data_IF_156947645406
#
_entry.id   IF_156947645406
#
_cell.length_a   1.000
_cell.length_b   1.000
_cell.length_c   1.000
_cell.angle_alpha   90.00
_cell.angle_beta   90.00
_cell.angle_gamma   90.00
#
_symmetry.space_group_name_H-M   'P 1'
#
loop_
_entity.id
_entity.type
_entity.pdbx_description
1 polymer ?
#
# COMPACT_ATOMS: atom_id res chain seq x y z
N UNK A 1 -31.05 -12.83 -14.87
CA UNK A 1 -30.81 -13.26 -15.92
C UNK A 1 -29.88 -11.72 -16.89
N UNK A 2 -30.24 -10.76 -17.11
CA UNK A 2 -29.64 -10.01 -17.75
C UNK A 2 -27.87 -10.12 -17.25
N UNK A 3 -27.53 -9.74 -16.14
CA UNK A 3 -26.17 -9.71 -14.96
C UNK A 3 -25.64 -11.11 -15.28
N UNK A 4 -26.28 -11.91 -15.93
CA UNK A 4 -25.34 -13.81 -15.88
C UNK A 4 -25.34 -13.46 -17.55
N UNK A 5 -26.13 -12.98 -18.41
CA UNK A 5 -25.67 -12.67 -20.34
C UNK A 5 -24.28 -11.68 -20.19
N UNK A 6 -24.80 -10.76 -19.19
CA UNK A 6 -23.37 -9.82 -18.85
C UNK A 6 -21.96 -10.11 -18.54
N UNK A 7 -21.84 -10.99 -17.08
CA UNK A 7 -20.72 -11.48 -17.34
C UNK A 7 -20.03 -12.67 -18.28
N UNK A 8 -20.98 -13.37 -18.99
CA UNK A 8 -20.72 -13.97 -20.29
C UNK A 8 -19.88 -13.38 -21.21
N UNK A 9 -20.92 -12.24 -21.72
CA UNK A 9 -20.36 -10.83 -22.77
C UNK A 9 -19.03 -10.98 -22.54
N UNK A 10 -18.89 -10.17 -20.82
CA UNK A 10 -17.47 -9.54 -20.63
C UNK A 10 -16.23 -10.48 -20.95
N UNK A 11 -16.26 -11.79 -20.34
CA UNK A 11 -15.14 -12.86 -20.17
C UNK A 11 -14.81 -13.04 -21.99
N UNK A 12 -16.17 -13.05 -22.81
CA UNK A 12 -16.22 -13.79 -24.04
C UNK A 12 -15.82 -13.35 -24.91
N UNK A 13 -15.86 -11.58 -24.61
CA UNK A 13 -14.94 -10.20 -25.41
C UNK A 13 -13.17 -10.20 -25.41
N UNK A 14 -12.80 -10.42 -24.47
CA UNK A 14 -11.89 -10.66 -23.94
C UNK A 14 -11.43 -11.72 -24.29
N UNK A 15 -11.68 -13.15 -24.39
CA UNK A 15 -11.37 -14.62 -24.60
C UNK A 15 -11.69 -14.49 -26.12
N UNK A 16 -12.61 -14.28 -26.52
CA UNK A 16 -12.61 -13.84 -28.69
C UNK A 16 -11.83 -12.59 -28.90
N UNK A 17 -11.21 -11.91 -28.20
CA UNK A 17 -10.09 -10.83 -28.76
C UNK A 17 -8.80 -11.57 -28.71
N UNK A 18 -8.29 -12.03 -27.38
CA UNK A 18 -7.12 -12.87 -27.43
C UNK A 18 -7.32 -13.89 -28.73
N UNK A 19 -8.28 -14.94 -28.58
CA UNK A 19 -8.46 -16.21 -30.00
C UNK A 19 -8.47 -15.50 -31.01
N UNK A 20 -8.41 -13.99 -31.82
CA UNK A 20 -8.54 -13.51 -32.76
C UNK A 20 -7.56 -14.03 -34.26
N UNK A 21 -6.67 -14.40 -33.56
CA UNK A 21 -5.58 -15.16 -34.63
C UNK A 21 -5.54 -16.43 -34.74
N UNK A 22 -6.66 -16.98 -34.05
CA UNK A 22 -6.98 -18.72 -34.03
C UNK A 22 -7.57 -19.27 -35.28
N UNK A 23 -7.05 -20.09 -36.22
CA UNK A 23 -8.62 -20.29 -37.18
C UNK A 23 -9.50 -20.67 -36.82
N UNK A 24 -10.46 -21.23 -37.43
CA UNK A 24 -11.87 -21.19 -37.20
C UNK A 24 -12.16 -22.64 -36.81
N UNK A 25 -12.75 -23.03 -36.20
CA UNK A 25 -12.34 -24.50 -35.87
C UNK A 25 -11.40 -24.97 -34.51
N UNK A 26 -10.80 -24.07 -34.40
CA UNK A 26 -9.42 -24.56 -32.88
C UNK A 26 -9.79 -23.77 -31.95
N UNK A 27 -10.71 -22.50 -31.64
CA UNK A 27 -10.73 -21.93 -31.00
C UNK A 27 -11.88 -22.46 -29.70
N UNK A 28 -10.97 -22.86 -28.42
CA UNK A 28 -12.52 -23.65 -27.26
C UNK A 28 -13.04 -22.85 -27.14
N UNK A 29 -13.09 -21.92 -26.87
CA UNK A 29 -14.55 -21.08 -26.44
C UNK A 29 -14.40 -19.43 -26.84
N UNK A 30 -15.22 -18.83 -27.22
CA UNK A 30 -15.34 -17.25 -28.03
C UNK A 30 -16.56 -16.49 -27.11
N UNK A 31 -16.63 -15.83 -27.74
CA UNK A 31 -17.73 -14.50 -27.17
C UNK A 31 -19.36 -15.48 -26.89
N UNK A 32 -19.90 -15.98 -28.19
CA UNK A 32 -20.94 -16.82 -28.55
C UNK A 32 -20.89 -17.83 -27.07
N UNK A 33 -19.79 -18.53 -26.86
CA UNK A 33 -20.01 -19.80 -25.52
C UNK A 33 -19.59 -19.43 -24.73
N UNK A 34 -19.12 -18.42 -24.52
CA UNK A 34 -18.94 -17.58 -23.06
C UNK A 34 -20.21 -16.86 -22.64
N UNK A 35 -21.01 -16.25 -23.87
CA UNK A 35 -22.33 -15.73 -23.85
C UNK A 35 -23.24 -16.58 -23.81
N UNK A 36 -23.27 -17.64 -24.02
CA UNK A 36 -23.93 -18.97 -23.87
C UNK A 36 -24.23 -19.82 -22.41
N UNK A 37 -23.20 -19.41 -22.26
CA UNK A 37 -22.63 -20.27 -21.01
C UNK A 37 -23.10 -19.67 -19.26
N UNK A 38 -23.05 -17.80 -19.89
CA UNK A 38 -23.64 -17.06 -18.92
C UNK A 38 -25.11 -17.38 -18.72
N UNK A 39 -25.96 -17.35 -19.92
CA UNK A 39 -27.50 -17.74 -19.70
C UNK A 39 -27.69 -18.60 -19.10
N UNK A 40 -27.03 -19.84 -19.50
CA UNK A 40 -27.40 -21.22 -18.96
C UNK A 40 -27.40 -21.11 -17.48
N UNK A 41 -26.15 -21.00 -17.15
CA UNK A 41 -25.91 -20.88 -15.66
C UNK A 41 -27.07 -19.67 -14.87
N UNK A 42 -27.58 -18.37 -15.71
CA UNK A 42 -28.26 -18.09 -15.13
C UNK A 42 -29.62 -18.47 -14.94
N UNK A 43 -30.17 -19.15 -16.01
CA UNK A 43 -31.03 -20.21 -16.20
C UNK A 43 -31.42 -21.28 -14.69
N UNK A 44 -30.05 -21.70 -14.64
CA UNK A 44 -29.56 -22.95 -13.58
C UNK A 44 -30.05 -22.34 -12.04
N UNK A 45 -29.11 -20.99 -12.14
CA UNK A 45 -29.21 -20.43 -10.81
C UNK A 45 -30.94 -20.12 -10.66
N UNK A 46 -31.92 -19.18 -11.71
CA UNK A 46 -32.85 -19.05 -11.36
C UNK A 46 -33.86 -20.23 -11.07
N UNK A 47 -33.93 -21.50 -11.88
CA UNK A 47 -34.25 -22.91 -11.41
C UNK A 47 -34.23 -23.12 -9.78
N UNK A 48 -32.60 -23.09 -9.47
CA UNK A 48 -32.31 -23.30 -7.75
C UNK A 48 -33.01 -22.30 -6.83
N UNK A 49 -32.94 -20.74 -6.93
CA UNK A 49 -33.96 -20.27 -6.18
C UNK A 49 -34.89 -20.37 -6.18
N UNK A 50 -36.09 -21.19 -7.49
CA UNK A 50 -37.03 -21.13 -7.27
C UNK A 50 -37.55 -22.28 -6.83
N UNK A 51 -36.74 -23.87 -6.30
CA UNK A 51 -36.99 -24.35 -5.91
C UNK A 51 -36.33 -25.68 -6.48
N UNK A 52 -35.99 -25.62 -7.79
CA UNK A 52 -36.11 -26.73 -8.57
C UNK A 52 -34.12 -27.07 -8.50
N UNK A 53 -33.72 -27.77 -7.84
CA UNK A 53 -32.57 -27.63 -6.99
C UNK A 53 -31.91 -28.59 -7.75
N UNK A 54 -32.39 -29.74 -8.10
CA UNK A 54 -31.91 -31.06 -8.78
C UNK A 54 -31.76 -30.45 -10.19
N UNK A 55 -32.66 -30.08 -10.69
CA UNK A 55 -32.74 -29.34 -12.37
C UNK A 55 -31.70 -28.11 -12.55
N UNK A 56 -31.51 -27.63 -11.65
CA UNK A 56 -30.55 -26.66 -11.62
C UNK A 56 -29.41 -27.20 -11.54
N UNK A 57 -28.82 -28.31 -10.77
CA UNK A 57 -27.60 -28.83 -10.45
C UNK A 57 -27.23 -29.67 -11.60
N UNK A 58 -28.16 -30.60 -12.35
CA UNK A 58 -28.03 -31.00 -13.58
C UNK A 58 -27.84 -29.92 -14.77
N UNK A 59 -28.25 -28.78 -14.92
CA UNK A 59 -28.17 -28.08 -15.94
C UNK A 59 -26.40 -27.81 -15.85
N UNK A 60 -25.81 -27.25 -14.51
CA UNK A 60 -24.96 -27.06 -13.88
C UNK A 60 -23.90 -28.05 -14.13
N UNK A 61 -23.42 -28.75 -13.86
CA UNK A 61 -23.01 -30.39 -14.49
C UNK A 61 -22.97 -30.61 -15.89
N UNK A 62 -23.73 -30.88 -16.77
CA UNK A 62 -23.78 -31.01 -18.08
C UNK A 62 -23.14 -29.64 -18.51
N UNK A 63 -23.39 -28.32 -17.96
CA UNK A 63 -22.64 -27.40 -18.50
C UNK A 63 -21.11 -27.16 -18.36
N UNK A 64 -20.48 -27.77 -16.81
CA UNK A 64 -19.28 -28.31 -16.50
C UNK A 64 -18.58 -29.42 -17.99
N UNK A 65 -19.54 -30.18 -17.62
CA UNK A 65 -19.09 -31.46 -18.35
C UNK A 65 -19.11 -30.93 -19.94
N UNK A 66 -19.62 -30.32 -20.42
CA UNK A 66 -19.40 -29.50 -21.83
C UNK A 66 -17.82 -29.20 -21.82
N UNK A 67 -17.58 -28.15 -20.92
CA UNK A 67 -16.11 -27.50 -20.88
C UNK A 67 -15.06 -28.46 -20.53
N UNK A 68 -15.43 -29.70 -20.04
CA UNK A 68 -14.42 -30.33 -19.50
C UNK A 68 -14.12 -31.39 -20.42
N UNK A 69 -14.84 -31.46 -21.24
CA UNK A 69 -15.06 -32.59 -22.54
C UNK A 69 -14.38 -31.70 -23.74
N UNK A 70 -14.54 -30.40 -24.11
CA UNK A 70 -14.03 -29.23 -25.11
C UNK A 70 -12.61 -29.13 -24.37
N UNK A 71 -12.45 -28.70 -23.18
CA UNK A 71 -10.49 -28.70 -22.94
C UNK A 71 -9.74 -30.07 -23.08
N UNK A 72 -10.11 -31.35 -22.18
CA UNK A 72 -9.43 -32.37 -22.67
C UNK A 72 -9.75 -32.76 -24.66
N UNK A 73 -10.45 -31.99 -25.35
CA UNK A 73 -9.84 -32.68 -26.68
C UNK A 73 -8.80 -31.79 -27.07
N UNK A 74 -9.37 -30.38 -26.79
CA UNK A 74 -8.54 -29.27 -27.11
C UNK A 74 -6.68 -29.96 -26.61
N UNK A 75 -6.37 -29.96 -25.55
CA UNK A 75 -5.23 -30.92 -25.00
C UNK A 75 -4.43 -31.51 -26.13
N UNK A 76 -5.66 -32.86 -26.53
CA UNK A 76 -5.50 -33.58 -27.86
C UNK A 76 -4.74 -33.00 -28.57
N UNK A 77 -5.26 -31.88 -29.39
CA UNK A 77 -5.23 -31.52 -30.79
C UNK A 77 -3.69 -30.91 -30.91
N UNK A 78 -3.71 -29.70 -29.66
CA UNK A 78 -2.71 -28.66 -30.26
C UNK A 78 -1.77 -29.15 -28.68
N UNK A 79 -1.62 -29.57 -27.93
CA UNK A 79 -0.63 -30.29 -27.03
C UNK A 79 -0.87 -29.13 -25.78
N UNK A 80 -0.99 -28.04 -26.38
CA UNK A 80 -0.72 -26.97 -25.54
C UNK A 80 -2.13 -26.88 -24.25
N UNK A 81 -1.73 -26.80 -23.10
CA UNK A 81 -3.09 -27.07 -21.82
C UNK A 81 -3.42 -25.20 -21.86
N UNK A 82 -4.27 -24.78 -22.58
CA UNK A 82 -4.78 -23.42 -21.94
C UNK A 82 -5.82 -23.68 -21.26
N UNK A 83 -5.33 -24.03 -19.78
CA UNK A 83 -6.13 -24.21 -18.60
C UNK A 83 -6.64 -22.54 -18.40
N UNK A 84 -6.31 -21.56 -18.49
CA UNK A 84 -6.87 -20.09 -17.84
C UNK A 84 -8.04 -19.75 -18.60
N UNK A 85 -8.53 -20.30 -20.09
CA UNK A 85 -9.81 -20.82 -20.59
C UNK A 85 -10.80 -21.55 -20.16
N UNK A 86 -9.90 -22.73 -19.71
CA UNK A 86 -11.26 -23.91 -18.63
C UNK A 86 -11.42 -23.03 -17.49
N UNK A 87 -10.77 -22.48 -16.09
CA UNK A 87 -10.81 -22.08 -15.36
C UNK A 87 -11.40 -20.85 -16.01
N UNK A 88 -11.26 -19.54 -17.00
CA UNK A 88 -12.53 -18.87 -17.25
C UNK A 88 -13.96 -19.02 -17.36
N UNK A 89 -14.12 -20.36 -17.88
CA UNK A 89 -15.34 -20.82 -18.24
C UNK A 89 -16.02 -21.21 -17.10
N UNK A 90 -15.64 -22.20 -16.01
CA UNK A 90 -15.92 -22.19 -14.68
C UNK A 90 -16.53 -21.49 -13.63
N UNK A 91 -15.53 -20.17 -14.00
CA UNK A 91 -16.14 -18.91 -13.17
C UNK A 91 -17.21 -18.33 -14.05
N UNK A 92 -17.29 -18.04 -15.38
CA UNK A 92 -18.22 -17.73 -15.99
C UNK A 92 -19.34 -18.30 -15.59
N UNK A 93 -19.58 -19.79 -15.11
CA UNK A 93 -20.69 -20.20 -14.71
C UNK A 93 -21.34 -20.01 -13.59
N UNK A 94 -20.19 -20.25 -12.30
CA UNK A 94 -20.44 -19.82 -11.44
C UNK A 94 -20.79 -18.74 -10.89
N UNK A 95 -20.22 -18.01 -11.86
CA UNK A 95 -20.97 -16.12 -11.85
C UNK A 95 -21.95 -15.81 -12.17
N UNK A 96 -22.46 -16.79 -13.51
CA UNK A 96 -24.13 -16.35 -14.23
C UNK A 96 -24.92 -17.33 -13.25
N UNK A 97 -24.58 -18.60 -12.96
CA UNK A 97 -25.04 -18.73 -11.73
C UNK A 97 -26.10 -17.94 -10.10
N UNK A 98 -24.79 -17.19 -9.46
CA UNK A 98 -25.18 -16.42 -8.71
C UNK A 98 -25.96 -15.47 -9.18
N UNK A 99 -25.65 -14.50 -10.23
CA UNK A 99 -26.53 -14.16 -10.94
C UNK A 99 -27.86 -14.36 -11.24
N UNK A 100 -28.06 -15.40 -11.16
CA UNK A 100 -29.97 -15.87 -11.72
C UNK A 100 -30.03 -16.23 -10.21
N UNK A 101 -29.52 -16.57 -9.34
CA UNK A 101 -30.14 -16.71 -8.05
C UNK A 101 -30.29 -15.59 -6.84
N UNK A 102 -30.03 -14.46 -7.63
CA UNK A 102 -30.41 -12.93 -6.73
C UNK A 102 -29.79 -12.22 -6.51
N UNK A 103 -28.40 -12.18 -6.80
CA UNK A 103 -27.13 -11.73 -6.41
C UNK A 103 -26.28 -11.07 -7.80
N UNK A 104 -27.24 -10.05 -8.55
CA UNK A 104 -26.87 -9.65 -9.56
C UNK A 104 -25.65 -8.71 -9.30
N UNK A 105 -25.56 -7.50 -8.92
CA UNK A 105 -24.59 -7.09 -8.38
C UNK A 105 -22.58 -7.87 -8.17
N UNK A 106 -22.88 -8.92 -7.08
CA UNK A 106 -21.92 -9.61 -6.78
C UNK A 106 -21.53 -10.27 -8.14
N UNK A 107 -22.45 -10.85 -9.23
CA UNK A 107 -22.26 -11.39 -10.45
C UNK A 107 -21.39 -10.62 -11.55
N UNK A 108 -21.74 -9.15 -11.47
CA UNK A 108 -21.34 -8.40 -12.78
C UNK A 108 -19.53 -8.11 -12.35
N UNK A 109 -19.77 -7.41 -11.15
CA UNK A 109 -18.66 -7.08 -10.24
C UNK A 109 -17.91 -8.04 -10.54
N UNK A 110 -17.68 -9.03 -9.56
CA UNK A 110 -17.28 -10.40 -10.16
C UNK A 110 -16.49 -10.77 -11.73
N UNK A 111 -17.39 -10.62 -12.64
CA UNK A 111 -17.44 -10.70 -14.15
C UNK A 111 -16.38 -9.78 -14.59
N UNK A 112 -16.76 -8.42 -13.65
CA UNK A 112 -15.66 -7.37 -14.38
C UNK A 112 -14.30 -7.64 -14.24
N UNK A 113 -13.96 -7.87 -12.78
CA UNK A 113 -12.60 -8.36 -12.05
C UNK A 113 -12.23 -9.50 -12.57
N UNK A 114 -12.79 -10.29 -13.13
CA UNK A 114 -12.10 -11.60 -13.76
C UNK A 114 -12.04 -11.28 -15.51
N UNK A 115 -12.89 -10.55 -16.22
CA UNK A 115 -12.33 -9.70 -17.50
C UNK A 115 -11.20 -8.84 -17.42
N UNK A 116 -10.58 -8.03 -16.30
CA UNK A 116 -9.54 -7.04 -16.15
C UNK A 116 -8.47 -8.09 -15.73
N UNK A 117 -8.55 -9.39 -14.95
CA UNK A 117 -7.46 -10.00 -14.43
C UNK A 117 -7.14 -10.81 -15.70
N UNK A 118 -8.10 -11.15 -16.68
CA UNK A 118 -7.65 -11.88 -18.29
C UNK A 118 -7.15 -10.83 -19.28
N UNK A 119 -7.56 -9.62 -19.06
CA UNK A 119 -6.92 -8.57 -19.89
C UNK A 119 -5.57 -8.34 -19.84
N UNK A 120 -5.04 -7.93 -18.50
CA UNK A 120 -3.95 -7.94 -17.99
C UNK A 120 -2.76 -8.50 -17.88
N UNK A 121 -3.01 -9.88 -18.40
CA UNK A 121 -2.43 -11.21 -18.24
C UNK A 121 -0.58 -10.93 -18.85
N UNK A 122 -0.52 -10.12 -19.73
CA UNK A 122 0.76 -9.74 -20.19
C UNK A 122 1.55 -8.86 -19.36
N UNK A 123 0.55 -7.25 -18.40
CA UNK A 123 1.34 -6.31 -17.89
C UNK A 123 1.55 -7.89 -16.65
N UNK A 124 1.20 -8.63 -15.54
CA UNK A 124 0.70 -8.87 -14.93
C UNK A 124 2.35 -10.41 -15.05
N UNK A 125 2.23 -10.88 -15.87
CA UNK A 125 3.69 -11.43 -16.48
C UNK A 125 4.78 -10.78 -16.65
N UNK A 126 4.52 -9.45 -17.45
CA UNK A 126 5.87 -9.05 -17.28
C UNK A 126 6.59 -8.58 -15.95
N UNK A 127 4.95 -8.10 -14.67
CA UNK A 127 5.22 -7.83 -13.79
C UNK A 127 6.07 -9.06 -12.67
N UNK A 128 5.44 -9.87 -12.94
CA UNK A 128 5.95 -10.88 -12.41
C UNK A 128 7.78 -11.71 -12.65
N UNK A 129 8.16 -11.91 -13.94
CA UNK A 129 9.13 -11.73 -14.66
C UNK A 129 10.14 -11.38 -13.96
N UNK A 130 9.65 -9.85 -13.74
CA UNK A 130 11.00 -8.51 -13.32
C UNK A 130 10.99 -8.53 -11.89
N UNK A 131 10.40 -9.74 -11.10
CA UNK A 131 10.66 -10.02 -9.30
C UNK A 131 11.53 -10.88 -9.61
N UNK A 132 12.52 -10.95 -8.99
CA UNK A 132 13.60 -11.64 -8.13
C UNK A 132 13.00 -12.84 -7.14
N UNK A 133 14.25 -13.98 -6.28
CA UNK A 133 13.53 -14.85 -5.28
C UNK A 133 13.58 -13.79 -4.04
N UNK A 134 14.36 -12.93 -4.61
CA UNK A 134 14.50 -12.10 -2.39
C UNK A 134 12.84 -11.25 -2.89
N UNK A 135 12.26 -10.48 -3.72
CA UNK A 135 11.19 -10.02 -3.83
C UNK A 135 9.92 -10.66 -3.50
N UNK A 136 9.64 -12.06 -4.24
CA UNK A 136 8.88 -13.19 -3.59
C UNK A 136 8.62 -13.23 -2.49
N UNK A 137 10.10 -13.78 -1.83
CA UNK A 137 10.24 -14.11 -0.19
C UNK A 137 9.66 -12.78 0.66
N UNK A 138 9.67 -11.93 0.22
CA UNK A 138 9.63 -10.54 0.76
C UNK A 138 8.08 -10.37 0.82
N UNK A 139 7.45 -10.61 -0.29
CA UNK A 139 6.31 -10.68 -0.37
C UNK A 139 5.45 -11.72 0.57
N UNK A 140 5.84 -12.86 0.09
CA UNK A 140 4.98 -14.13 0.87
C UNK A 140 5.43 -14.20 2.41
N UNK A 141 6.46 -12.91 2.98
CA UNK A 141 6.50 -12.62 4.69
C UNK A 141 5.35 -11.71 4.61
N UNK A 142 5.62 -10.64 3.99
CA UNK A 142 4.12 -9.82 4.40
C UNK A 142 2.95 -10.32 4.30
N UNK A 143 2.47 -11.28 3.14
CA UNK A 143 1.53 -11.91 3.30
C UNK A 143 0.91 -12.43 4.45
N UNK A 144 1.90 -13.45 5.11
CA UNK A 144 1.51 -14.24 6.47
C UNK A 144 2.01 -13.12 7.32
N UNK A 145 2.26 -11.83 7.27
CA UNK A 145 2.37 -11.23 8.70
C UNK A 145 0.77 -10.24 8.47
N UNK A 146 0.49 -9.73 7.69
CA UNK A 146 -0.68 -9.21 7.08
C UNK A 146 -2.10 -10.16 7.22
N UNK A 147 -2.19 -11.70 7.01
CA UNK A 147 -3.62 -12.00 6.36
C UNK A 147 -2.96 -13.35 7.25
N UNK A 148 -1.71 -14.32 7.51
CA UNK A 148 -1.93 -15.54 8.35
C UNK A 148 -1.90 -14.81 10.52
N UNK A 149 -1.21 -13.95 10.41
CA UNK A 149 -0.90 -13.88 12.14
C UNK A 149 -2.39 -13.07 12.54
N UNK A 150 -2.54 -11.81 11.39
CA UNK A 150 -3.64 -10.66 11.81
C UNK A 150 -5.34 -11.68 12.72
N UNK A 151 -5.57 -12.62 11.72
CA UNK A 151 -6.80 -13.24 12.16
C UNK A 151 -6.46 -13.94 13.59
N UNK A 152 -5.77 -14.31 13.61
CA UNK A 152 -5.53 -15.17 15.16
C UNK A 152 -5.53 -14.71 16.20
N UNK A 153 -5.06 -12.96 16.62
CA UNK A 153 -4.70 -12.16 17.53
C UNK A 153 -6.06 -11.94 18.05
N UNK A 154 -5.79 -12.30 19.04
CA UNK A 154 -6.85 -12.19 20.54
C UNK A 154 -7.40 -10.65 20.39
N UNK A 155 -8.94 -10.74 20.35
CA UNK A 155 -9.81 -9.41 20.45
C UNK A 155 -9.82 -8.98 22.08
N UNK A 156 -10.01 -7.66 22.56
CA UNK A 156 -9.62 -7.01 23.94
C UNK A 156 -8.28 -6.93 24.08
N UNK A 157 -8.37 -6.02 25.30
CA UNK A 157 -7.03 -5.12 26.03
C UNK A 157 -6.26 -6.08 27.06
N UNK A 158 -5.35 -5.86 26.99
CA UNK A 158 -4.37 -7.25 28.05
C UNK A 158 -3.41 -6.40 28.60
N UNK A 159 -2.25 -7.01 29.24
CA UNK A 159 -1.02 -6.44 29.68
C UNK A 159 -1.07 -5.55 30.57
N UNK A 160 -0.22 -4.95 31.27
CA UNK A 160 -0.28 -3.74 32.30
C UNK A 160 -0.91 -2.60 31.80
N UNK A 161 -1.52 -2.18 33.22
CA UNK A 161 -2.38 -1.12 32.46
C UNK A 161 -3.76 -0.97 31.47
N UNK A 162 -3.97 -2.51 31.12
CA UNK A 162 -4.61 -2.62 29.45
C UNK A 162 -4.34 -1.63 28.33
N UNK A 163 -3.23 -1.77 28.41
CA UNK A 163 -2.09 -0.84 27.37
C UNK A 163 -2.35 -1.65 26.01
N UNK A 164 -2.37 -2.87 26.05
CA UNK A 164 -1.99 -3.81 24.85
C UNK A 164 -3.50 -4.33 23.97
N UNK A 165 -3.51 -3.52 22.42
CA UNK A 165 -4.88 -4.61 21.92
C UNK A 165 -3.96 -4.90 20.75
N UNK A 166 -4.04 -6.27 21.39
CA UNK A 166 -2.95 -7.11 19.88
C UNK A 166 -3.14 -6.49 18.60
N UNK A 167 -4.47 -6.58 17.96
CA UNK A 167 -5.42 -6.28 16.84
C UNK A 167 -4.83 -5.13 16.50
N UNK A 168 -5.00 -3.63 17.31
CA UNK A 168 -4.45 -2.65 16.99
C UNK A 168 -3.24 -2.53 16.47
N UNK A 169 -2.07 -3.27 17.54
CA UNK A 169 -0.51 -3.31 17.34
C UNK A 169 -0.67 -3.67 16.04
N UNK A 170 -1.26 -5.07 15.60
CA UNK A 170 -0.67 -5.91 14.79
C UNK A 170 -0.65 -5.15 13.46
N UNK A 171 -1.83 -4.49 13.31
CA UNK A 171 -2.48 -3.45 11.95
C UNK A 171 -1.76 -2.80 11.68
N UNK A 172 -1.02 -1.92 12.58
CA UNK A 172 -0.09 -1.00 12.63
C UNK A 172 1.01 -1.67 11.79
N UNK A 173 1.78 -2.68 12.37
CA UNK A 173 2.96 -3.27 11.44
C UNK A 173 2.61 -3.66 10.05
N UNK A 174 0.78 -4.01 10.14
CA UNK A 174 1.16 -4.37 8.37
C UNK A 174 0.87 -3.11 7.94
N UNK A 175 0.57 -2.08 8.25
CA UNK A 175 0.46 -1.10 7.59
C UNK A 175 2.25 -0.53 7.48
N UNK A 176 2.64 -0.11 8.30
CA UNK A 176 4.11 0.17 8.31
C UNK A 176 4.94 -0.25 7.41
N UNK A 177 4.60 -1.54 7.90
CA UNK A 177 5.84 -2.73 6.73
C UNK A 177 4.86 -2.69 5.03
N UNK A 178 3.79 -2.38 5.21
CA UNK A 178 3.34 -2.18 3.37
C UNK A 178 3.35 -1.20 2.94
N UNK A 179 3.92 0.18 3.74
CA UNK A 179 4.01 1.02 2.75
C UNK A 179 5.97 0.77 2.59
N UNK A 180 6.69 0.05 3.56
CA UNK A 180 7.62 -0.26 3.09
C UNK A 180 7.99 -1.22 1.83
N UNK A 181 6.47 -2.24 1.77
CA UNK A 181 7.05 -3.08 1.13
C UNK A 181 6.87 -2.46 -0.25
N UNK A 182 5.20 -1.43 -0.63
CA UNK A 182 5.14 -0.52 -1.48
C UNK A 182 6.13 0.13 -2.29
N UNK A 183 6.83 0.75 -0.92
CA UNK A 183 8.26 1.50 -1.48
C UNK A 183 9.27 0.62 -2.02
N UNK A 184 9.57 -0.61 -1.64
CA UNK A 184 10.45 -1.32 -2.35
C UNK A 184 9.95 -1.73 -3.73
N UNK A 185 8.59 -2.34 -3.70
CA UNK A 185 8.42 -2.70 -5.16
C UNK A 185 8.52 -1.32 -6.26
N UNK A 186 7.97 -0.44 -5.86
CA UNK A 186 7.78 0.59 -6.54
C UNK A 186 9.22 1.10 -6.97
N UNK A 187 10.07 1.39 -5.91
CA UNK A 187 11.71 1.16 -6.51
C UNK A 187 12.05 0.25 -7.29
N UNK A 188 11.89 -1.02 -7.34
CA UNK A 188 12.35 -2.18 -8.07
C UNK A 188 11.56 -2.35 -9.52
N UNK A 189 10.23 -1.83 -9.67
CA UNK A 189 9.84 -1.39 -10.99
C UNK A 189 10.27 -0.25 -11.69
N UNK A 190 9.99 0.85 -11.39
CA UNK A 190 10.82 2.13 -11.83
C UNK A 190 11.92 2.82 -11.63
N UNK A 191 12.23 2.74 -9.91
CA UNK A 191 13.62 3.47 -9.76
C UNK A 191 14.47 3.55 -10.51
N UNK A 192 15.20 2.87 -10.92
CA UNK A 192 16.15 2.14 -12.08
C UNK A 192 16.28 3.06 -13.39
N UNK A 193 14.92 3.30 -13.68
CA UNK A 193 15.21 3.91 -14.81
C UNK A 193 13.95 4.82 -15.19
N UNK A 194 13.78 5.36 -14.40
CA UNK A 194 13.14 6.85 -14.30
C UNK A 194 14.03 8.05 -13.39
N UNK A 195 15.27 8.34 -13.01
CA UNK A 195 16.06 8.87 -12.79
C UNK A 195 16.01 9.30 -10.70
N UNK A 196 17.00 10.06 -10.50
CA UNK A 196 16.95 10.52 -9.30
C UNK A 196 15.29 11.09 -8.15
N UNK A 197 14.78 11.64 -9.08
CA UNK A 197 13.28 12.18 -8.82
C UNK A 197 12.45 10.58 -8.23
N UNK A 198 12.57 10.04 -9.31
CA UNK A 198 11.61 8.91 -9.39
C UNK A 198 12.09 8.01 -7.47
N UNK A 199 13.64 8.01 -7.55
CA UNK A 199 14.14 7.10 -6.43
C UNK A 199 14.08 8.15 -5.27
N UNK A 200 13.88 9.65 -5.31
CA UNK A 200 13.28 10.08 -4.08
C UNK A 200 12.31 10.19 -3.59
N UNK A 201 10.92 9.87 -4.57
CA UNK A 201 9.58 9.79 -4.44
C UNK A 201 9.34 8.40 -3.89
N UNK A 202 10.02 7.32 -4.45
CA UNK A 202 9.87 5.89 -3.82
C UNK A 202 10.61 5.60 -2.88
N UNK A 203 11.57 6.05 -2.94
CA UNK A 203 12.68 6.00 -1.83
C UNK A 203 12.35 6.93 -0.46
N UNK A 204 11.69 7.73 -0.37
CA UNK A 204 11.13 9.01 0.33
C UNK A 204 9.68 7.80 1.26
N UNK A 205 9.01 7.32 0.48
CA UNK A 205 8.00 6.32 1.04
C UNK A 205 8.45 5.41 1.59
N UNK A 206 9.86 4.82 1.57
CA UNK A 206 10.29 3.61 2.49
C UNK A 206 10.91 4.25 3.34
N UNK A 207 11.64 5.28 3.21
CA UNK A 207 12.76 5.95 4.36
C UNK A 207 13.61 6.95 3.35
N UNK A 208 12.42 8.46 3.73
CA UNK A 208 13.17 9.66 3.62
C UNK A 208 14.49 10.06 3.98
N UNK A 209 15.08 9.39 4.93
CA UNK A 209 16.14 9.36 6.01
C UNK A 209 16.93 8.87 5.38
N UNK A 210 16.95 7.52 4.54
CA UNK A 210 18.19 7.06 4.45
C UNK A 210 18.60 7.25 2.75
N UNK A 211 17.20 7.91 2.22
CA UNK A 211 17.15 8.91 0.76
C UNK A 211 18.22 9.83 0.97
N UNK A 212 17.89 10.74 2.06
CA UNK A 212 18.62 11.95 2.36
C UNK A 212 20.10 11.70 2.44
N UNK A 213 20.33 10.60 3.50
CA UNK A 213 21.90 9.88 3.35
C UNK A 213 22.49 9.82 2.41
N UNK A 214 21.58 8.78 1.16
CA UNK A 214 22.52 8.36 0.00
C UNK A 214 23.01 9.54 -0.37
N UNK A 215 21.78 10.47 -0.81
CA UNK A 215 22.29 11.46 -1.91
C UNK A 215 22.65 12.35 -1.23
N UNK A 216 22.76 13.00 -0.11
CA UNK A 216 24.03 13.66 0.61
C UNK A 216 25.23 13.24 0.50
N UNK A 217 25.32 11.89 0.46
CA UNK A 217 27.07 11.19 0.49
C UNK A 217 27.42 10.90 -1.19
N UNK A 218 26.71 11.11 -1.83
CA UNK A 218 26.94 11.40 -3.49
C UNK A 218 26.99 12.63 -3.79
N UNK A 219 26.79 14.00 -3.29
CA UNK A 219 26.78 15.20 -3.41
C UNK A 219 27.97 14.99 -2.64
N UNK A 220 28.48 14.77 -1.54
CA UNK A 220 30.08 15.40 -1.15
C UNK A 220 30.99 14.18 -1.84
N UNK A 221 30.10 13.17 -2.39
CA UNK A 221 31.63 12.66 -3.38
C UNK A 221 31.95 13.12 -4.40
N UNK A 222 31.15 14.55 -4.78
CA UNK A 222 31.34 15.11 -6.21
C UNK A 222 30.43 14.48 -7.33
N UNK A 223 30.09 13.28 -7.19
CA UNK A 223 29.29 11.79 -7.75
C UNK A 223 27.77 12.47 -8.29
N UNK A 224 26.87 13.69 -7.99
CA UNK A 224 25.75 14.51 -7.74
C UNK A 224 25.61 14.38 -9.59
N UNK A 225 24.39 13.87 -10.05
CA UNK A 225 23.89 14.30 -11.50
C UNK A 225 23.36 15.24 -11.48
N UNK A 226 22.97 16.07 -10.25
CA UNK A 226 22.07 17.42 -10.73
C UNK A 226 20.77 17.22 -9.59
N UNK A 227 20.17 16.23 -9.92
CA UNK A 227 18.83 16.70 -9.20
C UNK A 227 18.71 15.98 -7.52
N UNK A 228 19.75 15.70 -7.20
CA UNK A 228 19.74 15.21 -5.53
C UNK A 228 19.10 16.12 -4.55
N UNK A 229 19.72 17.12 -4.91
CA UNK A 229 19.39 18.37 -3.85
C UNK A 229 17.46 18.61 -4.29
N UNK A 230 16.87 18.34 -5.41
CA UNK A 230 15.60 18.18 -5.31
C UNK A 230 15.03 17.26 -4.43
N UNK A 231 15.86 15.73 -5.03
CA UNK A 231 15.25 14.25 -4.31
C UNK A 231 15.62 14.53 -2.76
N UNK A 232 16.31 15.09 -2.02
CA UNK A 232 16.06 15.58 -0.26
C UNK A 232 15.02 16.00 -0.06
N UNK A 233 14.69 17.06 -0.75
CA UNK A 233 13.33 17.74 -0.14
C UNK A 233 12.44 17.14 -0.72
N UNK A 234 12.17 16.50 -2.05
CA UNK A 234 11.03 15.37 -2.26
C UNK A 234 10.84 14.28 -1.36
N UNK A 235 11.74 13.25 -1.28
CA UNK A 235 11.75 12.77 -0.43
C UNK A 235 11.07 12.82 0.98
N UNK A 236 11.17 14.43 1.45
CA UNK A 236 10.75 14.75 2.80
C UNK A 236 9.57 15.59 2.73
N UNK A 237 9.03 15.79 1.26
CA UNK A 237 7.73 15.98 0.69
C UNK A 237 6.80 14.42 1.29
N UNK A 238 6.80 13.59 0.67
CA UNK A 238 6.64 12.55 0.61
C UNK A 238 6.38 11.82 1.60
N UNK A 239 7.75 12.10 2.72
CA UNK A 239 7.53 11.62 3.95
C UNK A 239 6.48 12.34 5.01
N UNK A 240 6.02 13.55 4.73
CA UNK A 240 5.03 14.11 5.50
C UNK A 240 3.44 13.91 4.53
N UNK A 241 3.56 13.76 3.45
CA UNK A 241 2.28 12.67 2.95
C UNK A 241 2.05 11.45 3.67
N UNK A 242 2.75 10.32 3.74
CA UNK A 242 3.04 9.23 4.61
C UNK A 242 2.40 9.23 6.20
N UNK A 243 3.42 10.31 6.66
CA UNK A 243 2.56 10.36 7.70
C UNK A 243 1.12 11.25 7.99
N UNK A 244 1.14 11.79 7.70
CA UNK A 244 -0.68 12.20 7.05
C UNK A 244 -1.83 10.88 6.87
N UNK A 245 -1.03 10.11 6.21
CA UNK A 245 -2.17 8.84 5.45
C UNK A 245 -2.03 8.14 7.10
N UNK A 246 -1.10 7.80 7.47
CA UNK A 246 -0.57 7.28 8.97
C UNK A 246 -1.62 8.05 9.98
N UNK A 247 -1.44 9.01 10.31
CA UNK A 247 -2.73 10.05 11.33
C UNK A 247 -4.18 9.25 10.69
N UNK A 248 -4.61 9.53 9.40
CA UNK A 248 -5.77 9.27 8.75
C UNK A 248 -6.59 8.14 9.10
N UNK A 249 -5.43 7.33 8.86
CA UNK A 249 -5.78 5.85 9.15
C UNK A 249 -5.55 5.09 10.44
N UNK A 250 -4.80 5.61 11.45
CA UNK A 250 -4.55 4.92 13.04
C UNK A 250 -4.84 6.46 13.90
N UNK A 251 -5.18 7.33 13.84
CA UNK A 251 -5.36 8.57 14.49
C UNK A 251 -5.94 9.58 14.29
N UNK A 252 -7.23 9.11 13.63
CA UNK A 252 -8.72 9.83 12.92
C UNK A 252 -8.95 11.00 13.48
N UNK A 253 -9.14 11.02 15.16
CA UNK A 253 -9.37 12.41 15.66
C UNK A 253 -8.35 13.41 15.77
N UNK A 254 -6.97 13.51 15.52
CA UNK A 254 -5.91 14.12 15.21
C UNK A 254 -5.62 14.63 13.83
N UNK A 255 -6.62 14.18 12.77
CA UNK A 255 -6.44 14.53 11.46
C UNK A 255 -6.56 16.26 11.10
N UNK A 256 -7.54 16.74 11.99
CA UNK A 256 -7.94 17.97 11.61
C UNK A 256 -6.65 19.37 12.11
N UNK A 257 -6.45 19.16 13.44
CA UNK A 257 -5.43 19.93 14.57
C UNK A 257 -4.17 19.34 13.64
N UNK A 258 -3.64 18.05 13.51
CA UNK A 258 -2.45 17.51 12.58
C UNK A 258 -2.61 17.94 11.41
N UNK A 259 -3.27 18.30 10.27
CA UNK A 259 -3.24 18.82 9.12
C UNK A 259 -2.90 20.12 8.73
N UNK A 260 -3.57 21.17 9.86
CA UNK A 260 -3.34 22.41 10.40
C UNK A 260 -2.01 22.84 10.67
N UNK A 261 -1.27 21.90 11.25
CA UNK A 261 0.43 22.07 11.32
C UNK A 261 1.03 21.76 10.43
N UNK A 262 0.87 20.46 9.63
CA UNK A 262 1.94 20.22 8.47
C UNK A 262 1.35 20.86 7.09
N UNK A 263 0.79 21.29 7.10
CA UNK A 263 -0.13 21.38 5.45
C UNK A 263 1.17 22.82 5.26
N UNK A 264 1.87 23.78 6.17
CA UNK A 264 2.43 24.76 5.99
C UNK A 264 4.12 23.87 5.43
N UNK A 265 4.79 23.39 6.11
CA UNK A 265 5.89 22.47 5.74
C UNK A 265 6.19 21.19 4.60
N UNK A 266 4.98 21.09 4.86
CA UNK A 266 4.12 20.10 3.59
C UNK A 266 4.23 20.94 2.21
N UNK A 267 3.75 22.02 2.05
CA UNK A 267 3.58 23.63 1.23
C UNK A 267 5.35 24.21 0.75
N UNK A 268 5.49 24.47 1.80
CA UNK A 268 7.48 24.71 1.40
C UNK A 268 8.15 23.36 0.71
N UNK A 269 8.26 22.25 1.44
CA UNK A 269 9.16 21.05 1.12
C UNK A 269 8.82 20.84 -0.42
N UNK A 270 7.00 20.91 -1.23
CA UNK A 270 7.26 20.72 -2.46
C UNK A 270 7.55 21.89 -3.20
N UNK A 271 7.30 22.95 -2.74
CA UNK A 271 7.84 24.39 -3.49
C UNK A 271 9.31 24.25 -3.95
N UNK A 272 9.77 24.15 -2.98
CA UNK A 272 11.07 23.90 -2.59
C UNK A 272 11.81 22.79 -4.02
N UNK A 273 11.33 21.90 -3.23
CA UNK A 273 11.96 20.99 -4.11
C UNK A 273 11.30 20.87 -5.78
N UNK A 274 10.92 21.32 -6.24
CA UNK A 274 10.68 21.53 -7.52
C UNK A 274 10.96 22.80 -8.35
N UNK A 275 11.44 23.66 -6.80
CA UNK A 275 12.18 25.01 -7.30
C UNK A 275 13.50 24.26 -7.53
N UNK A 276 14.16 23.42 -7.13
CA UNK A 276 15.28 23.02 -7.64
C UNK A 276 15.31 21.88 -8.66
N UNK A 277 13.89 20.89 -9.01
CA UNK A 277 14.06 20.28 -10.23
C UNK A 277 14.08 21.27 -11.30
N UNK A 278 13.79 22.15 -11.25
CA UNK A 278 13.53 23.28 -12.29
C UNK A 278 15.32 24.02 -12.63
N UNK A 279 15.87 23.49 -11.58
CA UNK A 279 17.38 24.13 -11.69
C UNK A 279 18.40 22.75 -12.01
N UNK A 280 17.81 21.78 -12.00
CA UNK A 280 18.73 20.72 -11.63
C UNK A 280 19.20 20.43 -13.07
N UNK A 281 20.47 19.49 -13.11
CA UNK A 281 20.58 19.27 -14.66
C UNK A 281 19.89 17.26 -14.67
N UNK A 282 19.32 16.47 -15.62
CA UNK A 282 18.91 15.53 -15.63
C UNK A 282 19.77 14.64 -15.32
N UNK A 283 20.01 13.56 -14.19
CA UNK A 283 20.90 12.27 -13.80
C UNK A 283 20.00 11.40 -13.28
N UNK A 284 21.16 10.38 -14.03
CA UNK A 284 20.28 8.85 -13.69
C UNK A 284 21.27 9.01 -11.71
N UNK A 285 19.96 8.39 -11.21
CA UNK A 285 20.25 8.39 -9.50
C UNK A 285 20.21 6.55 -9.41
N UNK A 286 21.34 6.10 -8.28
CA UNK A 286 21.22 4.89 -8.12
C UNK A 286 19.81 4.33 -7.16
N UNK A 287 19.26 3.03 -7.26
CA UNK A 287 18.68 2.53 -6.33
C UNK A 287 18.87 2.55 -4.83
N UNK A 288 17.67 3.43 -4.42
CA UNK A 288 17.87 2.25 -2.61
C UNK A 288 17.63 1.44 -2.10
N UNK A 289 18.91 0.81 -0.88
CA UNK A 289 19.55 -0.51 -0.77
C UNK A 289 18.61 -0.91 0.09
N UNK A 290 18.55 -2.08 0.27
CA UNK A 290 17.81 -2.76 1.11
C UNK A 290 16.50 -3.78 0.99
N UNK A 291 16.33 -5.25 1.12
CA UNK A 291 15.27 -5.51 1.75
C UNK A 291 13.92 -5.21 2.31
N UNK A 292 13.07 -4.86 2.44
CA UNK A 292 12.40 -3.92 3.21
C UNK A 292 11.54 -5.08 4.51
N UNK A 293 11.40 -6.04 4.10
CA UNK A 293 11.00 -6.89 5.52
C UNK A 293 11.92 -7.89 5.86
N UNK A 294 12.47 -7.42 6.93
CA UNK A 294 12.84 -8.25 7.45
C UNK A 294 12.09 -8.50 9.18
N UNK A 295 12.05 -9.64 9.61
CA UNK A 295 10.83 -9.54 10.69
C UNK A 295 11.70 -9.39 11.68
N UNK A 296 12.64 -9.42 12.07
CA UNK A 296 13.44 -8.84 13.11
C UNK A 296 13.09 -7.48 13.51
N UNK A 297 13.55 -6.63 12.72
CA UNK A 297 12.95 -4.85 12.61
C UNK A 297 11.49 -4.74 12.62
N UNK A 298 10.69 -5.46 12.37
CA UNK A 298 9.10 -5.32 12.47
C UNK A 298 8.57 -6.31 13.88
N UNK A 299 9.40 -7.16 14.35
CA UNK A 299 8.79 -7.94 15.20
C UNK A 299 9.70 -6.42 16.68
N UNK A 300 10.68 -6.18 16.48
CA UNK A 300 11.45 -4.80 17.22
C UNK A 300 9.84 -3.85 17.38
N UNK A 301 9.98 -3.36 16.18
CA UNK A 301 8.85 -1.99 16.38
C UNK A 301 8.05 -2.14 16.91
N UNK A 302 7.11 -3.73 17.09
CA UNK A 302 5.77 -4.16 17.73
C UNK A 302 6.55 -4.16 19.13
N UNK A 303 7.59 -4.62 19.56
CA UNK A 303 7.92 -4.97 21.20
C UNK A 303 8.19 -3.15 21.23
N UNK A 304 8.88 -1.97 20.59
CA UNK A 304 9.08 -0.85 21.17
C UNK A 304 7.82 -0.51 21.29
N UNK A 305 6.78 -0.35 20.00
CA UNK A 305 5.46 0.29 20.26
C UNK A 305 4.65 -0.24 21.51
N UNK A 306 4.65 -1.64 22.27
CA UNK A 306 3.79 -2.41 23.19
C UNK A 306 4.57 -1.79 24.63
N UNK A 307 5.95 -1.53 24.74
CA UNK A 307 6.29 -0.94 25.31
C UNK A 307 5.89 0.64 25.32
N UNK A 308 6.09 1.38 24.77
CA UNK A 308 5.58 2.59 24.68
C UNK A 308 3.95 2.88 25.13
N UNK A 309 3.22 1.82 24.78
CA UNK A 309 1.54 1.94 25.27
C UNK A 309 1.53 1.47 26.66
N UNK A 310 2.44 0.86 27.16
CA UNK A 310 2.57 0.88 28.51
C UNK A 310 2.98 2.21 29.11
N UNK A 311 4.33 2.54 28.70
CA UNK A 311 4.56 3.68 29.25
C UNK A 311 3.93 5.07 28.83
N UNK A 312 2.79 5.07 28.14
CA UNK A 312 2.02 5.45 27.83
C UNK A 312 0.70 6.06 29.47
N UNK A 313 0.41 4.78 29.30
CA UNK A 313 -0.73 4.72 30.26
C UNK A 313 -0.02 5.09 31.95
N UNK A 314 0.86 4.43 31.69
CA UNK A 314 2.29 4.95 33.09
C UNK A 314 1.88 6.02 33.22
N UNK A 315 2.36 7.02 32.26
CA UNK A 315 2.75 8.60 32.26
C UNK A 315 1.12 9.19 32.66
N UNK A 316 0.11 9.11 32.05
CA UNK A 316 -1.24 9.24 32.09
C UNK A 316 -1.32 9.61 33.41
N UNK A 317 -1.22 8.00 33.92
CA UNK A 317 -1.78 7.98 35.30
C UNK A 317 -0.91 8.80 36.48
N UNK A 318 0.26 9.42 36.25
CA UNK A 318 1.43 9.85 37.17
C UNK A 318 1.12 11.25 36.35
N UNK A 319 1.21 12.17 35.54
CA UNK A 319 1.60 13.28 34.57
C UNK A 319 0.30 13.75 34.23
N UNK A 320 -0.87 12.72 33.74
CA UNK A 320 -1.99 13.68 32.86
C UNK A 320 -1.41 13.72 31.24
N UNK A 321 -2.27 14.15 31.09
CA UNK A 321 -1.89 14.89 29.27
C UNK A 321 -1.02 15.25 29.18
N UNK A 322 -0.38 15.93 30.05
CA UNK A 322 1.44 16.61 29.57
C UNK A 322 2.15 15.54 29.60
N UNK A 323 2.16 14.44 30.54
CA UNK A 323 2.77 13.48 30.57
C UNK A 323 2.94 12.55 29.85
N UNK A 324 2.05 12.28 28.54
CA UNK A 324 1.70 11.93 27.31
C UNK A 324 2.37 12.49 26.38
N UNK A 325 2.21 13.74 26.56
CA UNK A 325 2.26 14.47 25.05
C UNK A 325 4.27 14.52 25.19
N UNK A 326 4.61 14.47 26.37
CA UNK A 326 5.92 14.55 26.53
C UNK A 326 6.49 13.02 25.98
N UNK A 327 5.66 12.28 26.57
CA UNK A 327 6.27 10.58 26.38
C UNK A 327 6.01 10.39 24.44
N UNK A 328 4.83 10.85 24.19
CA UNK A 328 4.59 10.82 22.67
C UNK A 328 5.88 11.40 21.50
N UNK A 329 6.58 12.61 22.36
CA UNK A 329 7.15 13.41 21.31
C UNK A 329 8.41 12.85 21.82
N UNK A 330 9.21 12.23 23.11
CA UNK A 330 10.48 11.22 22.89
C UNK A 330 10.53 10.36 22.44
N UNK A 331 9.24 9.32 22.02
CA UNK A 331 8.83 7.99 21.80
C UNK A 331 9.15 8.39 19.71
N UNK A 332 8.69 9.55 20.00
CA UNK A 332 8.93 9.91 18.16
C UNK A 332 10.32 10.34 17.64
N UNK A 333 11.12 10.94 18.38
CA UNK A 333 12.21 11.23 18.18
C UNK A 333 12.94 9.67 17.71
N UNK A 334 12.84 8.81 18.07
CA UNK A 334 13.22 7.39 17.58
C UNK A 334 12.48 7.01 16.72
N UNK A 335 11.37 7.03 16.59
CA UNK A 335 10.35 6.79 15.80
C UNK A 335 8.95 7.30 15.53
N UNK A 336 8.88 7.97 14.57
CA UNK A 336 7.49 8.90 14.49
C UNK A 336 6.33 7.99 14.10
N UNK A 337 6.42 7.00 13.41
CA UNK A 337 5.19 6.02 12.88
C UNK A 337 5.07 5.42 14.66
N UNK A 338 5.82 5.26 15.24
CA UNK A 338 5.46 4.18 16.69
C UNK A 338 4.16 5.67 17.93
N UNK A 339 4.75 6.73 17.71
CA UNK A 339 4.37 8.16 18.31
C UNK A 339 2.51 7.87 17.63
N UNK A 340 2.28 8.10 16.36
CA UNK A 340 1.25 7.87 15.69
C UNK A 340 0.31 6.51 15.82
N UNK A 341 1.09 5.38 15.93
CA UNK A 341 0.34 4.43 16.28
C UNK A 341 -0.19 4.49 18.23
N UNK A 342 0.74 4.93 18.63
CA UNK A 342 0.21 4.91 20.62
C UNK A 342 -0.44 6.34 20.69
N UNK A 343 -0.42 7.38 19.73
CA UNK A 343 -1.75 8.63 20.26
C UNK A 343 -3.33 7.58 19.88
N UNK A 344 -2.78 6.83 18.44
CA UNK A 344 -4.06 6.47 18.16
C UNK A 344 -4.74 5.61 18.80
N UNK A 345 -4.13 4.47 19.50
CA UNK A 345 -4.28 3.51 20.24
C UNK A 345 -4.74 4.04 21.95
N UNK A 346 -4.39 5.38 21.98
CA UNK A 346 -4.89 5.94 23.44
C UNK A 346 -6.54 5.47 23.62
N UNK A 347 -7.44 6.06 24.37
CA UNK A 347 -8.77 6.17 24.91
C UNK A 347 -9.24 7.12 24.80
N UNK A 348 -10.52 7.23 23.93
CA UNK A 348 -10.98 8.96 23.57
C UNK A 348 -10.93 9.81 25.03
N UNK A 349 -10.54 11.11 24.94
CA UNK A 349 -10.31 11.36 26.49
C UNK A 349 -8.85 11.90 27.00
N UNK A 350 -8.10 10.90 26.79
CA UNK A 350 -6.87 10.54 27.64
C UNK A 350 -5.87 11.33 27.27
N UNK A 351 -5.94 12.28 26.00
CA UNK A 351 -5.01 13.51 25.51
C UNK A 351 -6.26 14.20 24.99
N UNK A 352 -6.09 15.68 25.05
CA UNK A 352 -6.24 16.60 23.81
C UNK A 352 -5.95 16.42 22.66
N UNK A 353 -6.74 15.95 20.98
CA UNK A 353 -6.30 16.51 19.78
C UNK A 353 -5.58 16.65 19.81
N UNK A 354 -5.25 18.07 19.74
CA UNK A 354 -4.70 19.68 19.12
C UNK A 354 -3.21 19.26 20.39
N UNK A 355 -2.97 18.82 21.66
CA UNK A 355 -2.17 18.69 22.32
C UNK A 355 -1.34 17.28 21.45
N UNK A 356 -1.48 16.35 21.67
CA UNK A 356 -1.23 15.24 20.72
C UNK A 356 -0.63 15.46 19.18
N UNK A 357 -1.58 16.11 18.63
CA UNK A 357 -1.36 16.87 17.41
C UNK A 357 0.38 17.46 17.80
N UNK A 358 0.33 18.43 18.19
CA UNK A 358 1.59 19.43 18.94
C UNK A 358 3.00 17.96 18.94
N UNK A 359 2.67 17.36 19.83
CA UNK A 359 3.95 16.37 20.63
C UNK A 359 4.36 15.55 19.12
N UNK A 360 3.49 15.44 18.24
CA UNK A 360 3.52 13.98 17.02
C UNK A 360 4.43 15.02 15.97
N UNK A 361 3.86 16.84 15.66
CA UNK A 361 4.55 17.72 15.01
C UNK A 361 5.94 17.60 15.27
N UNK A 362 5.77 17.80 16.67
CA UNK A 362 7.16 17.95 17.36
C UNK A 362 8.75 17.00 17.09
N UNK A 363 8.05 16.23 17.28
CA UNK A 363 8.59 14.82 16.11
C UNK A 363 9.12 14.50 14.86
N UNK A 364 8.18 14.97 14.12
CA UNK A 364 8.71 15.57 12.87
C UNK A 364 10.07 16.58 12.77
N UNK A 365 9.55 17.66 13.50
CA UNK A 365 10.58 18.67 14.17
C UNK A 365 11.84 17.83 14.03
N UNK A 366 11.94 17.39 15.16
CA UNK A 366 13.46 16.40 15.30
C UNK A 366 14.26 15.47 14.36
N UNK A 367 12.93 14.81 14.23
CA UNK A 367 13.69 14.25 12.46
C UNK A 367 14.17 14.74 11.69
N UNK A 368 13.62 15.85 11.47
CA UNK A 368 14.09 17.26 10.52
C UNK A 368 15.33 17.49 10.68
N UNK A 369 15.92 17.79 12.11
CA UNK A 369 17.07 18.19 12.64
C UNK A 369 18.32 17.48 12.26
N UNK A 370 17.36 16.20 12.40
CA UNK A 370 18.40 14.79 12.04
C UNK A 370 18.69 14.58 10.31
N UNK A 371 17.68 15.01 9.68
CA UNK A 371 18.22 14.82 8.39
C UNK A 371 19.18 15.96 7.92
N UNK A 372 18.46 17.44 8.53
CA UNK A 372 19.72 18.88 8.60
C UNK A 372 20.60 18.15 8.46
N UNK A 373 21.38 17.34 10.02
CA UNK A 373 22.52 17.50 10.18
C UNK A 373 23.32 16.43 9.13
N UNK A 374 22.38 15.26 9.08
CA UNK A 374 23.08 14.56 7.83
C UNK A 374 23.30 15.29 6.62
N UNK A 375 22.70 15.97 5.90
CA UNK A 375 22.71 16.83 4.53
C UNK A 375 24.01 17.44 4.84
N UNK A 376 24.26 18.21 5.69
CA UNK A 376 25.29 19.35 6.60
C UNK A 376 26.94 18.21 6.56
N UNK A 377 26.72 17.18 7.06
CA UNK A 377 27.95 16.47 7.48
C UNK A 377 28.45 15.53 6.75
N UNK A 378 27.44 15.22 5.26
CA UNK A 378 27.84 14.71 3.87
C UNK A 378 27.82 14.73 2.94
N UNK A 379 26.93 15.61 2.96
CA UNK A 379 26.81 16.46 1.69
C UNK A 379 27.64 17.58 1.41
N UNK A 380 27.91 18.20 2.63
CA UNK A 380 29.09 19.47 2.75
C UNK A 380 28.57 20.60 1.84
N UNK A 381 29.48 21.29 0.91
CA UNK A 381 29.00 22.49 0.19
C UNK A 381 27.73 22.26 -0.92
N UNK A 382 28.36 20.80 -1.28
CA UNK A 382 27.12 20.22 -2.76
C UNK A 382 25.56 19.94 -2.27
N UNK A 383 25.55 19.98 -1.44
CA UNK A 383 24.13 19.73 -0.48
C UNK A 383 23.28 20.74 0.58
N UNK A 384 24.21 22.48 0.00
CA UNK A 384 23.69 23.80 0.56
C UNK A 384 22.41 24.01 -0.16
N UNK A 385 21.90 23.95 -1.04
CA UNK A 385 20.51 23.63 -1.61
C UNK A 385 18.88 22.96 -0.91
N UNK A 386 19.98 21.76 -0.46
CA UNK A 386 19.09 20.94 0.19
C UNK A 386 18.59 21.37 1.37
N UNK A 387 20.74 21.32 2.24
CA UNK A 387 19.85 21.79 3.73
C UNK A 387 19.13 23.16 3.75
N UNK A 388 19.35 24.25 2.91
CA UNK A 388 18.43 25.21 3.32
C UNK A 388 17.17 24.31 2.89
N UNK A 389 16.62 23.71 1.80
CA UNK A 389 15.25 23.05 1.96
C UNK A 389 14.63 22.35 2.87
N UNK A 390 15.78 21.67 3.66
CA UNK A 390 15.58 21.12 4.96
C UNK A 390 15.11 22.44 6.02
N UNK A 391 15.89 23.30 6.00
CA UNK A 391 16.03 24.12 6.95
C UNK A 391 14.30 24.90 6.89
N UNK A 392 13.93 25.81 5.47
CA UNK A 392 13.56 26.03 5.46
C UNK A 392 12.10 25.39 5.70
N UNK A 393 11.99 24.25 5.49
CA UNK A 393 10.82 22.99 5.77
C UNK A 393 10.38 23.28 7.04
N UNK A 394 11.31 23.15 7.78
CA UNK A 394 11.83 22.77 9.49
C UNK A 394 11.78 24.28 10.16
N UNK A 395 11.56 24.94 9.63
CA UNK A 395 11.22 26.62 10.33
C UNK A 395 9.51 26.87 9.89
N UNK A 396 8.98 26.34 8.96
CA UNK A 396 7.57 26.89 8.46
C UNK A 396 7.05 25.15 9.67
N UNK A 397 7.48 24.35 10.08
CA UNK A 397 7.31 23.71 10.91
C UNK A 397 7.17 24.23 12.61
N UNK A 398 8.26 24.74 12.61
CA UNK A 398 8.66 25.76 14.10
C UNK A 398 7.76 26.57 14.09
N UNK A 399 7.23 27.40 13.47
CA UNK A 399 6.30 28.40 13.45
C UNK A 399 4.87 28.24 13.43
N UNK A 400 4.60 26.74 12.65
CA UNK A 400 3.17 26.39 13.03
C UNK A 400 2.85 25.75 14.58
N UNK A 401 4.19 24.96 14.99
CA UNK A 401 3.98 24.61 15.88
C UNK A 401 4.03 25.70 17.16
N UNK A 402 4.94 26.66 17.33
CA UNK A 402 4.53 28.06 17.88
C UNK A 402 3.16 28.48 18.03
N UNK A 403 2.35 28.69 16.58
CA UNK A 403 1.41 29.10 16.46
C UNK A 403 0.34 28.24 17.19
N UNK A 404 0.04 27.30 16.47
CA UNK A 404 -0.56 25.84 17.36
C UNK A 404 -0.63 25.70 18.67
N UNK A 405 0.69 26.03 19.15
CA UNK A 405 0.57 25.89 21.13
C UNK A 405 -0.05 27.37 21.70
N UNK A 406 0.00 28.49 21.28
CA UNK A 406 -0.72 30.13 21.00
C UNK A 406 -1.94 29.75 20.85
N UNK A 407 -2.42 28.94 20.40
CA UNK A 407 -4.27 28.64 20.22
C UNK A 407 -4.90 27.83 21.27
N UNK A 408 -3.90 27.16 22.00
CA UNK A 408 -4.80 25.85 22.95
C UNK A 408 -5.10 26.94 24.51
#
# INVERSE_FOLDING_TARGET
MISALSVGLLVGIERGWKLRGEKEGMRVAGLRTFSLLGCVAGIAGLLGASGYQITAGAITIGAAAIIAIGYARTIRIDGKPDATSAVAAIVTLALGFLGGSGEPGLAVAGGAVVTMLLALREELHRMVSALDEADVKAFARYAVIALAVFPFLPEGRFGPYDAWEPQTLWFVVVIVTGFSLLGYIANRLFGAKRGTIATAVIGGAYSSTAVTQSFSQRLGAGQGGGAENAGIALATAVMYLRVVVLVTVLATSLLKPFLVLIAPPLAVSFIVSYWLYRKSEHGTGPAPPGNPIALLPALSFVAFVAAAAVAARWAQGTFGEQGIAVLLFLMGTMDVDASIVTAGGLEPGTITPHLAALAIAGTILANMAVKLGVSIAYGRANARPASWALAASMVALFVSLVVGYLRI
#
